data_IF_128239906588
#
_entry.id   IF_128239906588
#
_cell.length_a   1.000
_cell.length_b   1.000
_cell.length_c   1.000
_cell.angle_alpha   90.00
_cell.angle_beta   90.00
_cell.angle_gamma   90.00
#
_symmetry.space_group_name_H-M   'P 1'
#
loop_
_entity.id
_entity.type
_entity.pdbx_description
1 polymer ?
#
# COMPACT_ATOMS: atom_id res chain seq x y z
N UNK A 1 21.19 -5.87 -7.18
CA UNK A 1 20.40 -5.86 -6.06
C UNK A 1 19.13 -5.17 -7.38
N UNK A 2 17.51 -4.98 -5.97
CA UNK A 2 16.81 -4.76 -7.23
C UNK A 2 16.03 -3.55 -6.10
N UNK A 3 15.50 -2.89 -6.72
CA UNK A 3 15.29 -1.52 -5.40
C UNK A 3 13.41 -1.74 -6.36
N UNK A 4 12.28 -1.81 -5.97
CA UNK A 4 11.27 -1.34 -6.18
C UNK A 4 10.63 -0.46 -5.37
N UNK A 5 10.14 0.73 -6.08
CA UNK A 5 9.18 1.92 -5.75
C UNK A 5 7.98 2.21 -6.52
N UNK A 6 7.47 1.96 -5.21
CA UNK A 6 6.14 2.01 -5.68
C UNK A 6 5.55 3.44 -5.25
N UNK A 7 5.59 4.30 -6.55
CA UNK A 7 5.58 5.68 -5.83
C UNK A 7 4.08 5.98 -5.79
N UNK A 8 3.56 7.12 -5.77
CA UNK A 8 2.15 7.90 -5.79
C UNK A 8 1.63 7.75 -7.07
N UNK A 9 2.17 7.85 -8.23
CA UNK A 9 1.61 7.81 -9.79
C UNK A 9 1.85 6.99 -10.73
N UNK A 10 3.31 6.19 -10.21
CA UNK A 10 4.20 5.05 -10.91
C UNK A 10 5.12 4.34 -10.26
N UNK A 11 5.44 3.31 -10.76
CA UNK A 11 6.16 2.20 -9.81
C UNK A 11 7.17 1.95 -10.73
N UNK A 12 8.09 1.95 -9.98
CA UNK A 12 10.00 2.30 -10.64
C UNK A 12 10.42 0.73 -10.61
N UNK A 13 11.69 0.83 -11.07
CA UNK A 13 12.53 -0.60 -10.79
C UNK A 13 14.24 -0.21 -11.12
N UNK A 14 14.89 -0.62 -10.47
CA UNK A 14 16.25 0.29 -10.20
C UNK A 14 16.57 -1.42 -10.04
N UNK A 15 17.85 -1.54 -11.09
CA UNK A 15 18.75 -2.35 -10.62
C UNK A 15 20.25 -2.17 -10.41
N UNK A 16 20.75 -2.58 -9.12
CA UNK A 16 22.59 -1.66 -9.15
C UNK A 16 23.13 -3.17 -8.88
N UNK A 17 24.37 -2.83 -9.56
CA UNK A 17 25.79 -3.75 -9.37
C UNK A 17 26.17 -3.49 -7.35
N UNK A 18 26.98 -4.71 -7.23
CA UNK A 18 27.67 -4.37 -6.26
C UNK A 18 28.43 -2.90 -5.45
N UNK A 19 28.87 -1.98 -6.54
CA UNK A 19 29.08 -0.63 -6.18
C UNK A 19 28.38 -0.01 -5.64
N UNK A 20 26.97 0.03 -5.65
CA UNK A 20 25.66 0.66 -5.42
C UNK A 20 25.30 1.58 -7.40
N UNK A 21 25.86 1.49 -8.17
CA UNK A 21 26.09 2.16 -9.35
C UNK A 21 24.71 1.53 -9.89
N UNK A 22 23.60 2.57 -10.72
CA UNK A 22 22.68 2.01 -11.64
C UNK A 22 22.95 1.36 -13.00
N UNK A 23 22.65 0.71 -12.93
CA UNK A 23 22.88 -0.78 -14.22
C UNK A 23 21.74 -0.76 -14.76
N UNK A 24 20.84 -0.44 -14.98
CA UNK A 24 19.31 -0.54 -15.07
C UNK A 24 18.18 0.21 -14.42
N UNK A 25 17.31 1.19 -15.20
CA UNK A 25 15.76 1.77 -14.61
C UNK A 25 14.56 1.61 -15.75
N UNK A 26 13.56 1.03 -15.17
CA UNK A 26 12.20 0.95 -15.99
C UNK A 26 10.91 1.69 -14.67
N UNK A 27 10.20 2.37 -15.40
CA UNK A 27 9.44 3.12 -15.02
C UNK A 27 7.72 3.37 -15.38
N UNK A 28 6.53 2.96 -14.85
CA UNK A 28 5.26 3.19 -15.88
C UNK A 28 4.35 3.70 -14.66
N UNK A 29 3.48 4.44 -15.49
CA UNK A 29 2.40 4.77 -14.56
C UNK A 29 1.61 4.40 -14.68
N UNK A 30 0.41 4.27 -13.41
CA UNK A 30 -0.96 3.85 -13.70
C UNK A 30 -1.71 4.63 -13.05
N UNK A 31 -3.20 4.40 -13.67
CA UNK A 31 -4.70 5.16 -13.30
C UNK A 31 -4.43 5.30 -11.79
N UNK A 32 -4.99 6.95 -11.72
CA UNK A 32 -5.45 7.36 -10.68
C UNK A 32 -6.86 8.08 -11.20
N UNK A 33 -7.63 7.25 -9.61
CA UNK A 33 -9.13 7.54 -9.68
C UNK A 33 -9.54 8.28 -8.72
N UNK A 34 -10.71 9.75 -9.25
CA UNK A 34 -11.05 10.47 -8.60
C UNK A 34 -12.72 10.31 -8.58
N UNK A 35 -13.22 9.35 -8.00
CA UNK A 35 -14.53 9.06 -8.12
C UNK A 35 -15.57 10.19 -7.45
N UNK A 36 -14.99 11.01 -6.32
CA UNK A 36 -15.68 12.25 -5.95
C UNK A 36 -14.83 13.21 -5.38
N UNK A 37 -14.79 14.29 -5.24
CA UNK A 37 -14.57 15.36 -4.74
C UNK A 37 -13.79 15.00 -4.00
N UNK A 38 -12.33 15.60 -3.63
CA UNK A 38 -11.47 14.58 -2.48
C UNK A 38 -11.38 13.33 -2.32
N UNK A 39 -11.90 12.90 -3.19
CA UNK A 39 -11.48 11.30 -3.19
C UNK A 39 -10.47 10.66 -4.27
N UNK A 40 -9.52 10.08 -3.57
CA UNK A 40 -8.08 9.53 -4.31
C UNK A 40 -8.47 8.15 -4.06
N UNK A 41 -8.26 7.58 -5.24
CA UNK A 41 -8.15 5.93 -5.42
C UNK A 41 -7.03 5.23 -6.41
N UNK A 42 -6.36 3.82 -5.87
CA UNK A 42 -6.07 3.47 -7.06
C UNK A 42 -6.72 1.83 -7.13
N UNK A 43 -6.40 0.96 -8.85
CA UNK A 43 -6.33 -0.34 -8.28
C UNK A 43 -5.38 -1.12 -7.72
N UNK A 44 -5.41 -1.66 -6.66
CA UNK A 44 -4.38 -2.49 -5.72
C UNK A 44 -3.86 -3.63 -6.81
N UNK A 45 -4.87 -4.23 -7.82
CA UNK A 45 -4.08 -4.88 -9.05
C UNK A 45 -3.05 -4.35 -10.25
N UNK A 46 -3.63 -2.99 -10.53
CA UNK A 46 -2.68 -2.17 -11.53
C UNK A 46 -1.23 -1.90 -10.58
N UNK A 47 -1.25 -1.47 -9.36
CA UNK A 47 0.20 -1.16 -8.70
C UNK A 47 0.88 -2.43 -8.79
N UNK A 48 0.16 -3.80 -8.54
CA UNK A 48 0.78 -5.44 -8.37
C UNK A 48 1.47 -5.46 -9.96
N UNK A 49 0.44 -5.42 -10.87
CA UNK A 49 1.00 -5.50 -12.70
C UNK A 49 1.96 -4.74 -12.66
N UNK A 50 2.19 -3.49 -12.50
CA UNK A 50 2.66 -2.36 -13.19
C UNK A 50 3.65 -1.79 -12.25
N UNK A 51 4.54 -2.66 -10.93
CA UNK A 51 5.42 -3.34 -10.11
C UNK A 51 6.31 -4.30 -11.10
N UNK A 52 5.38 -5.31 -11.15
CA UNK A 52 5.83 -6.66 -11.71
C UNK A 52 6.31 -6.50 -13.11
N UNK A 53 5.96 -5.53 -13.95
CA UNK A 53 6.11 -5.06 -15.47
C UNK A 53 7.16 -4.41 -15.03
N UNK A 54 7.68 -3.04 -14.30
CA UNK A 54 9.03 -2.39 -14.37
C UNK A 54 10.30 -3.66 -14.06
N UNK A 55 9.77 -4.48 -13.24
CA UNK A 55 11.02 -5.39 -12.70
C UNK A 55 11.61 -6.08 -13.60
N UNK A 56 10.63 -6.88 -14.75
CA UNK A 56 10.45 -7.85 -15.94
C UNK A 56 11.28 -6.20 -17.16
N UNK A 57 11.26 -5.87 -17.17
CA UNK A 57 11.63 -4.47 -18.07
C UNK A 57 13.08 -4.09 -17.79
N UNK A 58 13.31 -3.63 -16.53
CA UNK A 58 14.40 -3.43 -15.93
C UNK A 58 15.52 -4.51 -15.73
N UNK A 59 15.08 -6.18 -15.73
CA UNK A 59 16.07 -7.02 -15.75
C UNK A 59 16.21 -7.35 -17.20
N UNK A 60 15.15 -7.38 -18.15
CA UNK A 60 15.40 -7.61 -19.46
C UNK A 60 16.36 -6.89 -20.32
N UNK A 61 16.66 -5.45 -19.82
CA UNK A 61 17.30 -4.50 -20.66
C UNK A 61 18.86 -4.81 -20.27
N UNK A 62 18.87 -5.74 -19.24
CA UNK A 62 19.88 -5.83 -18.85
C UNK A 62 20.90 -7.79 -19.36
N UNK A 63 19.68 -7.93 -19.75
CA UNK A 63 19.97 -9.74 -19.85
C UNK A 63 20.32 -10.05 -18.79
N UNK A 64 19.38 -9.66 -17.77
CA UNK A 64 19.61 -10.98 -16.03
C UNK A 64 18.55 -11.45 -15.82
N UNK A 65 18.71 -12.60 -14.99
CA UNK A 65 17.19 -13.43 -14.77
C UNK A 65 17.20 -12.96 -13.08
N UNK A 66 15.91 -13.77 -12.84
CA UNK A 66 15.48 -13.50 -11.06
C UNK A 66 17.03 -14.06 -10.34
N UNK A 67 17.88 -14.79 -10.53
CA UNK A 67 18.92 -15.36 -10.34
C UNK A 67 20.40 -15.15 -10.05
N UNK A 68 20.25 -14.10 -10.84
CA UNK A 68 20.77 -12.81 -10.90
C UNK A 68 20.71 -11.50 -9.71
N UNK A 69 19.71 -11.53 -8.94
CA UNK A 69 19.06 -10.91 -7.95
C UNK A 69 19.05 -11.35 -6.14
N UNK A 70 20.85 -10.67 -6.36
CA UNK A 70 20.76 -10.91 -4.83
C UNK A 70 19.58 -10.32 -3.74
N UNK A 71 19.14 -9.97 -3.62
CA UNK A 71 17.96 -9.15 -2.86
C UNK A 71 17.01 -8.09 -3.82
N UNK A 72 16.00 -7.98 -3.15
CA UNK A 72 15.04 -6.69 -3.15
C UNK A 72 14.69 -5.97 -1.84
N UNK A 73 14.65 -4.45 -2.16
CA UNK A 73 14.48 -3.59 -1.24
C UNK A 73 13.01 -3.06 -1.94
N UNK A 74 12.12 -2.59 -1.13
CA UNK A 74 10.92 -2.17 -0.77
C UNK A 74 10.59 -0.90 -0.86
N UNK A 75 10.14 -0.25 -1.51
CA UNK A 75 10.09 1.81 -1.32
C UNK A 75 8.38 1.87 -1.58
N UNK A 76 7.76 2.72 -0.84
CA UNK A 76 6.22 2.76 -1.27
C UNK A 76 5.55 4.38 -0.96
N UNK A 77 4.93 4.60 -1.81
CA UNK A 77 3.98 5.51 -1.13
C UNK A 77 3.03 4.69 0.22
N UNK A 78 3.36 5.08 1.11
CA UNK A 78 2.74 4.99 2.51
C UNK A 78 1.36 5.11 2.86
N UNK A 79 1.28 4.86 3.92
CA UNK A 79 -0.58 5.08 4.50
C UNK A 79 -1.90 4.41 3.18
N UNK A 80 -1.53 4.58 2.42
CA UNK A 80 -2.32 3.52 0.88
C UNK A 80 -2.94 2.76 1.99
N UNK A 81 -3.97 2.16 1.36
CA UNK A 81 -4.78 1.47 2.48
C UNK A 81 -5.32 0.61 1.50
N UNK A 82 -4.66 -0.95 1.64
CA UNK A 82 -5.38 -1.75 0.60
C UNK A 82 -6.13 -3.15 1.80
N UNK A 83 -7.69 -3.26 1.23
CA UNK A 83 -8.37 -4.39 2.02
C UNK A 83 -8.17 -5.58 1.37
N UNK A 84 -7.91 -6.82 1.41
CA UNK A 84 -8.38 -7.81 0.38
C UNK A 84 -8.66 -8.90 1.51
N UNK A 85 -9.72 -9.93 0.02
CA UNK A 85 -9.84 -11.73 1.35
C UNK A 85 -8.88 -12.40 0.92
N UNK A 86 -8.75 -13.33 2.36
CA UNK A 86 -7.77 -13.91 2.59
C UNK A 86 -7.48 -14.99 1.84
N UNK A 87 -8.64 -16.08 1.33
CA UNK A 87 -8.56 -17.16 0.74
C UNK A 87 -8.12 -16.60 -1.00
N UNK A 88 -8.64 -15.52 -1.39
CA UNK A 88 -8.79 -15.33 -2.64
C UNK A 88 -7.37 -14.47 -3.59
N UNK A 89 -6.86 -13.69 -2.49
CA UNK A 89 -6.43 -12.59 -2.34
C UNK A 89 -6.88 -11.05 -3.24
N UNK A 90 -8.08 -11.33 -3.81
CA UNK A 90 -8.50 -10.27 -4.55
C UNK A 90 -8.81 -8.96 -3.34
N UNK A 91 -8.71 -7.91 -3.63
CA UNK A 91 -8.79 -6.41 -2.93
C UNK A 91 -10.29 -6.91 -2.88
N UNK A 92 -11.68 -6.31 -1.89
CA UNK A 92 -12.50 -5.94 -1.83
C UNK A 92 -12.88 -4.57 -2.13
N UNK A 93 -12.23 -3.80 -2.21
CA UNK A 93 -12.20 -2.18 -2.42
C UNK A 93 -10.99 -1.70 -3.45
N UNK A 94 -10.96 -0.58 -3.84
CA UNK A 94 -9.39 0.08 -4.06
C UNK A 94 -9.21 1.02 -2.93
N UNK A 95 -7.74 0.68 -3.54
CA UNK A 95 -7.04 1.68 -2.60
C UNK A 95 -7.18 2.39 -2.32
N UNK A 96 -7.59 2.84 -0.78
CA UNK A 96 -7.46 4.61 -0.40
C UNK A 96 -5.89 4.88 -0.37
N UNK A 97 -6.09 6.18 -1.05
CA UNK A 97 -4.76 6.59 -1.08
C UNK A 97 -4.37 7.51 0.05
N UNK A 98 -3.58 7.69 0.24
CA UNK A 98 -2.96 8.74 1.29
C UNK A 98 -3.80 10.16 1.25
N UNK A 99 -3.56 10.72 -0.08
CA UNK A 99 -3.93 11.98 -0.05
C UNK A 99 -5.58 12.27 0.10
N UNK A 100 -6.34 11.02 0.03
CA UNK A 100 -7.50 10.98 0.12
C UNK A 100 -8.43 11.19 1.25
N UNK A 101 -9.59 12.46 1.15
CA UNK A 101 -9.71 13.18 2.33
C UNK A 101 -11.70 12.41 2.94
N UNK A 102 -11.64 11.40 1.91
CA UNK A 102 -13.25 10.55 2.36
C UNK A 102 -13.51 10.44 3.95
N UNK A 103 -12.33 10.64 4.93
CA UNK A 103 -12.26 10.38 5.97
C UNK A 103 -12.42 11.54 6.84
N UNK A 104 -12.53 12.65 6.41
CA UNK A 104 -12.36 13.77 7.11
C UNK A 104 -13.16 13.97 8.18
N UNK A 105 -14.55 14.06 8.04
CA UNK A 105 -15.58 13.72 8.69
C UNK A 105 -15.68 12.96 10.01
N UNK A 106 -15.22 11.79 9.71
CA UNK A 106 -14.85 10.88 10.93
C UNK A 106 -14.31 11.34 11.79
N UNK A 107 -12.98 11.69 11.29
CA UNK A 107 -11.48 12.72 12.20
C UNK A 107 -12.43 13.52 13.15
N UNK A 108 -12.69 14.37 12.57
CA UNK A 108 -13.35 15.72 13.25
C UNK A 108 -14.05 14.92 14.01
N UNK A 109 -15.36 14.01 14.20
CA UNK A 109 -16.15 13.06 15.27
C UNK A 109 -15.06 12.86 16.02
N UNK A 110 -14.07 12.26 16.03
CA UNK A 110 -13.13 11.32 16.52
C UNK A 110 -12.01 12.68 17.32
N UNK A 111 -11.86 13.68 17.00
CA UNK A 111 -11.58 14.31 18.04
C UNK A 111 -12.70 15.37 19.07
N UNK A 112 -13.83 15.72 18.47
CA UNK A 112 -15.00 16.12 19.16
C UNK A 112 -15.17 14.84 20.65
N UNK A 113 -15.02 13.66 20.02
CA UNK A 113 -15.22 12.80 21.16
C UNK A 113 -13.98 12.75 22.25
N UNK A 114 -12.77 13.20 22.23
CA UNK A 114 -11.63 13.65 23.24
C UNK A 114 -10.22 12.81 22.73
N UNK A 115 -10.75 12.06 21.64
CA UNK A 115 -9.86 11.05 21.55
C UNK A 115 -8.31 11.94 21.01
N UNK A 116 -7.92 12.90 21.12
CA UNK A 116 -6.95 13.26 20.05
C UNK A 116 -5.38 13.12 21.21
N UNK A 117 -5.91 13.35 22.66
CA UNK A 117 -4.31 13.01 23.53
C UNK A 117 -4.64 11.48 23.54
N UNK A 118 -5.49 10.65 23.44
CA UNK A 118 -5.15 9.19 23.72
C UNK A 118 -4.23 8.34 22.22
N UNK A 119 -4.91 9.16 21.24
CA UNK A 119 -4.51 8.98 19.64
C UNK A 119 -2.73 9.38 19.59
N UNK A 120 -2.26 10.65 20.42
CA UNK A 120 -1.41 11.34 19.98
C UNK A 120 -0.15 9.99 21.35
N UNK A 121 -0.95 10.21 22.43
CA UNK A 121 -0.34 9.13 23.36
C UNK A 121 0.17 7.80 22.70
N UNK A 122 -0.58 7.06 21.77
CA UNK A 122 -0.11 5.87 22.07
C UNK A 122 0.57 5.72 20.34
N UNK A 123 0.34 6.73 19.67
CA UNK A 123 0.79 6.60 17.53
C UNK A 123 1.83 7.75 17.69
N UNK A 124 1.97 8.57 18.71
CA UNK A 124 2.42 10.27 18.05
C UNK A 124 1.99 10.61 17.02
N UNK A 125 0.73 10.69 16.28
CA UNK A 125 0.38 11.03 15.22
C UNK A 125 -0.96 12.00 15.94
N UNK A 126 -1.06 12.88 14.83
CA UNK A 126 -2.46 13.43 15.00
C UNK A 126 -3.81 12.87 14.23
N UNK A 127 -4.61 12.95 14.55
CA UNK A 127 -6.07 12.26 13.67
C UNK A 127 -6.32 12.98 12.41
N UNK A 128 -6.11 12.76 11.62
CA UNK A 128 -5.85 12.85 10.22
C UNK A 128 -6.47 12.09 9.18
N UNK A 129 -7.50 12.06 8.04
CA UNK A 129 -7.85 11.43 6.62
C UNK A 129 -6.15 10.49 6.10
N UNK A 130 -5.21 11.26 6.35
CA UNK A 130 -4.14 10.73 5.37
C UNK A 130 -3.72 9.01 6.17
N UNK A 131 -3.64 8.90 7.60
CA UNK A 131 -3.49 7.74 7.80
C UNK A 131 -4.43 6.49 7.49
N UNK A 132 -4.12 5.34 7.87
CA UNK A 132 -4.52 4.16 6.98
C UNK A 132 -5.39 3.83 8.41
N UNK A 133 -5.69 3.70 9.46
CA UNK A 133 -6.74 3.68 10.67
C UNK A 133 -8.02 4.17 9.84
N UNK A 134 -8.42 5.40 9.94
CA UNK A 134 -9.77 5.76 9.50
C UNK A 134 -10.09 5.45 7.86
N UNK A 135 -9.32 5.48 6.83
CA UNK A 135 -9.72 4.34 5.73
C UNK A 135 -10.29 2.70 6.16
N UNK A 136 -9.15 2.22 6.76
CA UNK A 136 -9.47 0.57 7.33
C UNK A 136 -11.24 0.93 8.07
N UNK A 137 -11.44 2.16 8.79
CA UNK A 137 -12.53 2.06 9.29
C UNK A 137 -14.07 2.21 8.21
N UNK A 138 -13.29 3.17 7.23
CA UNK A 138 -14.22 3.31 6.28
C UNK A 138 -14.68 2.33 5.27
N UNK A 139 -13.74 1.34 4.76
CA UNK A 139 -14.44 0.29 4.11
C UNK A 139 -14.61 -0.97 5.25
N UNK A 140 -14.48 -1.10 6.34
CA UNK A 140 -15.71 -1.72 7.34
C UNK A 140 -16.73 -1.09 7.28
N UNK A 141 -17.29 0.24 6.83
CA UNK A 141 -18.63 0.49 6.77
C UNK A 141 -19.44 0.53 5.74
N UNK A 142 -18.33 0.61 4.55
CA UNK A 142 -19.62 1.68 3.33
C UNK A 142 -19.52 -0.45 2.45
N UNK A 143 -18.44 -0.94 2.67
CA UNK A 143 -18.23 -2.24 1.73
C UNK A 143 -19.51 -3.21 2.46
N UNK A 144 -19.99 -3.80 1.51
CA UNK A 144 -21.04 -4.63 2.02
C UNK A 144 -20.45 -6.12 2.60
N UNK A 145 -20.79 -6.19 3.54
CA UNK A 145 -20.26 -7.74 4.87
C UNK A 145 -18.90 -7.39 4.75
N UNK A 146 -18.40 -6.08 5.03
CA UNK A 146 -16.72 -6.37 5.16
C UNK A 146 -16.74 -6.54 6.35
N UNK A 147 -17.24 -5.62 7.31
CA UNK A 147 -16.78 -5.64 9.20
C UNK A 147 -17.30 -7.29 9.11
N UNK A 148 -18.57 -8.02 9.00
CA UNK A 148 -18.67 -9.25 9.25
C UNK A 148 -17.48 -10.47 8.66
N UNK A 149 -16.76 -9.59 8.03
CA UNK A 149 -16.00 -10.53 7.07
C UNK A 149 -14.74 -10.34 8.20
N UNK A 150 -14.42 -9.07 8.05
CA UNK A 150 -13.33 -9.08 9.59
C UNK A 150 -13.43 -9.44 10.44
N UNK A 151 -14.27 -9.51 10.94
CA UNK A 151 -14.40 -9.89 12.09
C UNK A 151 -14.06 -11.81 12.58
N UNK A 152 -14.69 -12.37 11.64
CA UNK A 152 -14.06 -14.00 10.94
C UNK A 152 -13.20 -14.04 10.87
N UNK A 153 -12.56 -13.11 10.68
CA UNK A 153 -10.52 -13.32 10.24
C UNK A 153 -10.62 -13.17 8.62
N UNK A 154 -11.19 -13.34 7.70
CA UNK A 154 -11.52 -13.46 6.24
C UNK A 154 -11.34 -12.40 5.31
N UNK A 155 -10.54 -11.01 6.21
CA UNK A 155 -9.95 -10.12 5.44
C UNK A 155 -8.60 -10.32 6.07
N UNK A 156 -7.78 -9.32 5.09
CA UNK A 156 -6.15 -9.00 5.17
C UNK A 156 -6.18 -7.71 4.90
N UNK A 157 -5.26 -6.82 5.55
CA UNK A 157 -5.18 -5.37 5.46
C UNK A 157 -3.45 -5.08 5.44
N UNK A 158 -3.20 -4.29 4.50
CA UNK A 158 -1.76 -3.91 4.22
C UNK A 158 -1.88 -2.51 3.73
N UNK A 159 -0.60 -1.63 3.63
CA UNK A 159 0.08 -1.10 2.86
C UNK A 159 0.53 -1.57 2.07
N UNK A 160 1.04 -0.36 0.87
CA UNK A 160 1.48 -0.96 -0.10
C UNK A 160 2.63 -2.15 -0.22
N UNK A 161 3.51 -1.69 0.51
CA UNK A 161 4.69 -2.75 0.77
C UNK A 161 4.11 -3.95 1.02
N UNK A 162 3.09 -4.56 1.95
CA UNK A 162 2.85 -5.43 2.45
C UNK A 162 1.86 -6.44 1.61
N UNK A 163 1.65 -5.35 0.27
CA UNK A 163 0.75 -5.99 -0.71
C UNK A 163 1.49 -6.20 -1.97
N UNK A 164 2.70 -5.70 -2.12
CA UNK A 164 4.01 -6.38 -2.91
C UNK A 164 4.46 -7.34 -2.41
N UNK A 165 4.59 -7.60 -1.02
CA UNK A 165 5.52 -8.52 -0.51
C UNK A 165 4.38 -10.21 -0.30
N UNK A 166 3.55 -9.74 -0.54
CA UNK A 166 1.99 -10.87 -0.07
C UNK A 166 2.04 -11.10 -1.55
N UNK A 167 2.09 -10.43 -2.91
CA UNK A 167 1.67 -10.83 -4.24
C UNK A 167 3.21 -11.15 -4.47
N UNK A 168 4.72 -10.93 -4.03
CA UNK A 168 6.09 -11.63 -4.40
C UNK A 168 6.04 -13.18 -3.97
N UNK A 169 5.85 -13.16 -2.75
CA UNK A 169 6.06 -14.56 -2.49
C UNK A 169 4.49 -15.66 -2.65
N UNK A 170 4.07 -15.45 -3.99
CA UNK A 170 2.70 -16.01 -3.63
C UNK A 170 1.87 -16.44 -2.73
N UNK A 171 1.07 -15.31 -2.37
CA UNK A 171 0.36 -15.36 -1.22
C UNK A 171 0.53 -15.76 0.28
N UNK A 172 2.06 -15.83 0.45
CA UNK A 172 2.64 -16.71 1.60
C UNK A 172 3.26 -15.85 2.74
N UNK A 173 3.16 -14.38 2.56
CA UNK A 173 4.02 -13.78 3.70
C UNK A 173 3.18 -12.13 3.81
N UNK A 174 3.08 -12.18 4.91
CA UNK A 174 1.74 -11.03 5.41
C UNK A 174 2.55 -10.13 6.27
N UNK A 175 3.60 -9.29 5.95
CA UNK A 175 4.25 -8.54 6.89
C UNK A 175 4.52 -6.90 6.53
N UNK A 176 5.07 -5.97 7.06
CA UNK A 176 5.02 -4.84 6.81
C UNK A 176 6.80 -4.43 7.60
N UNK A 177 7.23 -3.15 7.56
CA UNK A 177 8.01 -2.83 7.57
C UNK A 177 7.62 -1.80 9.26
N UNK A 178 8.65 -1.01 10.21
CA UNK A 178 8.37 -0.02 11.59
C UNK A 178 8.19 1.42 10.32
N UNK A 179 8.29 1.56 9.65
CA UNK A 179 8.05 2.32 8.90
C UNK A 179 6.66 3.00 8.21
N UNK A 180 6.30 1.86 7.48
CA UNK A 180 4.61 1.75 7.31
C UNK A 180 3.98 1.64 8.52
N UNK A 181 4.03 1.20 9.35
CA UNK A 181 3.24 0.18 10.43
C UNK A 181 3.30 1.52 11.38
N UNK A 182 4.20 2.55 11.75
CA UNK A 182 4.10 3.79 12.60
C UNK A 182 3.27 4.66 12.00
N UNK A 183 2.63 4.20 10.63
CA UNK A 183 1.91 5.86 9.51
C UNK A 183 0.52 5.03 9.54
N UNK A 184 0.45 3.97 10.29
CA UNK A 184 -1.44 3.63 10.14
C UNK A 184 -2.24 4.08 11.07
N UNK A 185 -1.61 4.47 12.17
CA UNK A 185 -2.57 4.97 13.46
C UNK A 185 -3.24 4.12 14.05
N UNK A 186 -2.81 2.60 14.16
CA UNK A 186 -3.25 1.29 14.27
C UNK A 186 -2.55 0.83 15.79
#
# INVERSE_FOLDING_TARGET
MMALDAGTTSNRCILFNEKGEICSVAQEEFTQYYPQPGWVEHDAKEIWHTQLSVARQAMEKLGVTAADIAGIGITNQRETTIVWDRETGMPIYHAIVWQCRRTSEYCDSLKERGLVDKIREKTGLVIDAYFSGTKIHWILENVPGARERAEKGELMFGTVDTWLIYNLSGRKIHVTDYSNAARTML
#
